data_IF_708313552535
#
_entry.id   IF_708313552535
#
_cell.length_a   1.000
_cell.length_b   1.000
_cell.length_c   1.000
_cell.angle_alpha   90.00
_cell.angle_beta   90.00
_cell.angle_gamma   90.00
#
_symmetry.space_group_name_H-M   'P 1'
#
loop_
_entity.id
_entity.type
_entity.pdbx_description
1 polymer ?
#
# COMPACT_ATOMS: atom_id res chain seq x y z
N UNK A 1 6.47 -10.56 6.87
CA UNK A 1 7.73 -10.65 6.65
C UNK A 1 8.55 -9.32 6.64
N UNK A 2 8.92 -9.13 7.50
CA UNK A 2 10.49 -8.12 7.26
C UNK A 2 10.55 -6.71 6.84
N UNK A 3 10.50 -6.11 7.54
CA UNK A 3 11.07 -4.39 7.15
C UNK A 3 12.74 -4.56 7.75
N UNK A 4 13.72 -3.85 6.76
CA UNK A 4 14.97 -3.29 6.88
C UNK A 4 14.93 -2.04 7.46
N UNK A 5 15.89 -1.93 8.73
CA UNK A 5 16.01 -0.26 9.73
C UNK A 5 17.19 0.07 8.82
N UNK A 6 16.79 1.29 8.49
CA UNK A 6 17.88 2.18 8.48
C UNK A 6 18.49 2.61 9.52
N UNK A 7 19.93 2.47 9.92
CA UNK A 7 20.77 3.25 10.91
C UNK A 7 20.96 4.62 10.82
N UNK A 8 21.30 4.92 9.52
CA UNK A 8 21.81 6.38 9.27
C UNK A 8 20.91 7.72 8.82
N UNK A 9 19.60 7.13 8.69
CA UNK A 9 18.62 8.16 8.88
C UNK A 9 17.20 7.71 9.70
N UNK A 10 17.09 6.93 10.25
CA UNK A 10 16.05 6.30 10.87
C UNK A 10 14.77 6.13 10.30
N UNK A 11 15.40 5.55 9.20
CA UNK A 11 14.11 4.84 7.65
C UNK A 11 14.51 3.21 8.50
N UNK A 12 12.92 2.87 7.68
CA UNK A 12 12.41 1.38 7.08
C UNK A 12 11.96 0.98 5.97
N UNK A 13 12.74 0.24 5.24
CA UNK A 13 12.56 -0.21 4.17
C UNK A 13 11.61 -1.52 4.39
N UNK A 14 9.77 -1.52 3.74
CA UNK A 14 9.14 -2.76 3.85
C UNK A 14 8.97 -3.68 2.29
N UNK A 15 8.75 -4.84 2.63
CA UNK A 15 8.46 -5.76 1.71
C UNK A 15 6.88 -5.04 0.56
N UNK A 16 6.53 -5.42 -0.05
CA UNK A 16 5.41 -5.02 -1.08
C UNK A 16 4.08 -5.78 -0.35
N UNK A 17 4.21 -7.13 0.30
CA UNK A 17 3.04 -7.49 1.06
C UNK A 17 2.73 -6.37 2.17
N UNK A 18 3.52 -6.20 2.71
CA UNK A 18 3.51 -5.17 3.99
C UNK A 18 2.88 -3.98 3.33
N UNK A 19 3.29 -3.15 2.38
CA UNK A 19 2.41 -1.92 1.76
C UNK A 19 1.30 -2.34 1.02
N UNK A 20 0.81 -3.65 0.26
CA UNK A 20 -0.53 -3.98 0.12
C UNK A 20 -1.43 -3.89 1.83
N UNK A 21 -1.08 -4.61 2.43
CA UNK A 21 -1.82 -4.54 3.73
C UNK A 21 -1.86 -3.51 4.25
N UNK A 22 -0.92 -2.91 4.31
CA UNK A 22 -1.13 -0.94 4.91
C UNK A 22 -2.16 -0.14 3.94
N UNK A 23 -2.16 -0.97 2.57
CA UNK A 23 -3.05 -0.02 2.26
C UNK A 23 -4.57 -0.29 2.05
N UNK A 24 -4.52 -1.75 2.36
CA UNK A 24 -5.96 -2.51 2.29
C UNK A 24 -6.17 -1.80 3.48
N UNK A 25 -5.47 -1.65 4.83
CA UNK A 25 -5.69 -0.80 6.59
C UNK A 25 -6.35 0.30 5.78
N UNK A 26 -5.85 1.22 5.24
CA UNK A 26 -6.18 2.53 5.11
C UNK A 26 -7.26 2.81 4.05
N UNK A 27 -7.54 1.65 3.84
CA UNK A 27 -9.28 1.48 2.84
C UNK A 27 -8.64 1.86 1.17
N UNK A 28 -7.60 2.13 0.82
CA UNK A 28 -6.96 2.18 -0.68
C UNK A 28 -7.52 1.20 -0.61
N UNK A 29 -7.83 0.94 -2.67
CA UNK A 29 -7.48 0.13 -3.37
C UNK A 29 -6.26 0.08 -4.25
N UNK A 30 -6.06 -0.57 -4.35
CA UNK A 30 -4.37 -0.73 -5.43
C UNK A 30 -5.10 -0.86 -6.81
N UNK A 31 -4.83 0.36 -7.74
CA UNK A 31 -5.57 -0.42 -8.81
C UNK A 31 -4.14 -1.23 -9.77
N UNK A 32 -3.17 -0.87 -9.39
CA UNK A 32 -2.00 -1.02 -10.52
C UNK A 32 -0.56 -1.27 -9.53
N UNK A 33 0.44 -1.66 -9.75
CA UNK A 33 1.66 -1.96 -9.30
C UNK A 33 2.65 -2.07 -10.05
N UNK A 34 3.97 -1.82 -10.40
CA UNK A 34 5.33 -2.45 -11.38
C UNK A 34 6.23 -2.00 -10.47
N UNK A 35 7.36 -2.54 -10.89
CA UNK A 35 8.80 -2.99 -10.47
C UNK A 35 9.24 -1.52 -11.19
N UNK A 36 10.19 -0.41 -11.21
CA UNK A 36 10.90 0.17 -11.32
C UNK A 36 11.89 -0.41 -12.70
N UNK A 37 11.74 -0.45 -14.02
CA UNK A 37 12.31 -1.18 -15.30
C UNK A 37 13.83 -0.51 -15.29
N UNK A 38 14.81 -1.44 -15.40
CA UNK A 38 16.29 -1.35 -15.53
C UNK A 38 17.00 -0.70 -14.61
N UNK A 39 16.15 -1.03 -13.04
CA UNK A 39 16.78 -0.16 -12.12
C UNK A 39 18.14 -1.54 -11.56
N UNK A 40 19.04 -0.48 -11.25
CA UNK A 40 20.74 -1.50 -10.77
C UNK A 40 20.04 -2.50 -9.56
N UNK A 41 20.34 -3.86 -9.60
CA UNK A 41 20.07 -4.60 -8.72
C UNK A 41 20.60 -4.76 -7.67
N UNK A 42 21.73 -4.42 -7.49
CA UNK A 42 22.87 -3.93 -6.17
C UNK A 42 21.62 -3.04 -5.06
N UNK A 43 20.48 -2.09 -5.62
CA UNK A 43 20.20 -1.65 -4.91
C UNK A 43 18.69 -2.29 -4.15
N UNK A 44 17.79 -1.38 -3.84
CA UNK A 44 16.53 -1.90 -3.08
C UNK A 44 15.54 -2.00 -4.11
N UNK A 45 14.29 -2.72 -4.65
CA UNK A 45 13.59 -2.94 -5.31
C UNK A 45 13.12 -1.17 -5.63
N UNK A 46 12.46 -0.76 -6.33
CA UNK A 46 11.63 0.62 -6.27
C UNK A 46 10.40 0.02 -6.90
N UNK A 47 9.21 0.42 -6.33
CA UNK A 47 7.74 -0.17 -6.93
C UNK A 47 6.95 1.12 -6.64
N UNK A 48 6.10 1.66 -7.65
CA UNK A 48 4.99 2.07 -7.93
C UNK A 48 3.82 1.48 -8.09
N UNK A 49 2.90 2.43 -7.29
CA UNK A 49 1.10 2.15 -7.15
C UNK A 49 0.70 3.01 -7.13
N UNK A 50 -0.36 2.62 -8.04
CA UNK A 50 -1.97 3.40 -8.58
C UNK A 50 -2.45 3.15 -7.71
N UNK A 51 -2.87 4.07 -6.60
CA UNK A 51 -4.11 3.68 -5.13
C UNK A 51 -5.26 4.58 -5.54
N UNK A 52 -6.75 4.10 -5.86
CA UNK A 52 -7.56 4.64 -5.72
C UNK A 52 -8.09 4.98 -4.17
N UNK A 53 -8.03 6.65 -3.65
CA UNK A 53 -7.96 7.04 -2.01
C UNK A 53 -9.29 6.36 -1.62
N UNK A 54 -9.55 5.90 -0.38
CA UNK A 54 -11.20 5.66 0.39
C UNK A 54 -11.67 6.90 0.39
N UNK A 55 -13.07 6.10 -0.38
CA UNK A 55 -13.82 7.20 -0.43
C UNK A 55 -14.36 7.72 1.24
N UNK A 56 -14.54 9.13 1.56
CA UNK A 56 -14.52 9.80 2.76
C UNK A 56 -16.05 9.41 2.70
N UNK A 57 -16.64 8.63 3.92
CA UNK A 57 -17.91 7.82 4.14
C UNK A 57 -18.38 6.72 3.45
N UNK A 58 -17.28 6.11 2.79
CA UNK A 58 -17.65 4.77 2.10
C UNK A 58 -18.28 3.64 3.05
N UNK A 59 -17.47 3.85 4.32
CA UNK A 59 -17.55 2.68 5.50
C UNK A 59 -19.54 2.93 6.02
N UNK A 60 -19.43 4.10 5.81
CA UNK A 60 -21.32 4.19 6.17
C UNK A 60 -21.93 3.90 5.21
N UNK A 61 -21.51 4.47 4.11
CA UNK A 61 -22.61 3.92 2.41
C UNK A 61 -22.70 2.13 2.54
N UNK A 62 -21.77 1.19 2.92
CA UNK A 62 -21.55 0.36 3.11
C UNK A 62 -22.42 -0.25 3.98
N UNK A 63 -22.55 0.40 5.15
CA UNK A 63 -23.38 -0.37 6.11
C UNK A 63 -24.74 0.08 6.19
N UNK A 64 -24.88 1.18 5.52
CA UNK A 64 -26.37 1.86 5.44
C UNK A 64 -27.30 1.09 4.47
N UNK A 65 -26.41 0.29 3.33
CA UNK A 65 -27.29 -0.62 2.36
C UNK A 65 -27.44 -1.81 2.71
N UNK A 66 -26.91 -2.15 3.74
CA UNK A 66 -27.20 -3.63 4.44
C UNK A 66 -28.10 -3.55 5.66
N UNK A 67 -28.41 -2.73 6.01
CA UNK A 67 -29.82 -2.30 7.22
C UNK A 67 -30.88 -2.55 6.12
N UNK A 68 -30.90 -2.26 4.92
CA UNK A 68 -31.72 -2.05 4.22
C UNK A 68 -32.77 -2.97 3.68
N UNK A 69 -32.21 -4.42 4.04
CA UNK A 69 -32.94 -5.57 3.47
C UNK A 69 -33.53 -6.56 4.49
#
# INVERSE_FOLDING_TARGET
EGFVVDSDDSSLTRCNTYMLDLFQKAGAKVLYNLKQRNWPKDLFEVRMYVLQPARPGAEQAEQAGAQAQ
#
